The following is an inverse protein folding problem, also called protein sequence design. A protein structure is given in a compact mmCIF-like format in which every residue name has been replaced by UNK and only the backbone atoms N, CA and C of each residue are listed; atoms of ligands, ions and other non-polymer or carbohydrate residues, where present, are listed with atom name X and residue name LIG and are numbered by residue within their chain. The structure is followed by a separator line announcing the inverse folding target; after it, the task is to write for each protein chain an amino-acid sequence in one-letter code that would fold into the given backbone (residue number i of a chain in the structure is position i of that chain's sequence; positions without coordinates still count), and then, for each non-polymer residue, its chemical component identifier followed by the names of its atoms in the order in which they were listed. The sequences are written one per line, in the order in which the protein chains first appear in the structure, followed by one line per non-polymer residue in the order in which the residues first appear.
data_IF_029716252997
#
_entry.id   IF_029716252997
#
_cell.length_a   1.000
_cell.length_b   1.000
_cell.length_c   1.000
_cell.angle_alpha   90.00
_cell.angle_beta   90.00
_cell.angle_gamma   90.00
#
_symmetry.space_group_name_H-M   'P 1'
#
loop_
_entity.id
_entity.type
_entity.pdbx_description
1 polymer ?
#
# COMPACT_ATOMS: atom_id res chain seq x y z
N UNK A 1 0.89 53.28 -16.70
CA UNK A 1 1.64 52.01 -16.77
C UNK A 1 1.20 50.81 -15.52
N UNK A 2 0.32 50.16 -14.87
CA UNK A 2 0.10 48.89 -14.42
C UNK A 2 -0.57 48.25 -14.74
N UNK A 3 -1.17 48.56 -15.87
CA UNK A 3 -1.95 47.17 -16.73
C UNK A 3 -1.19 46.17 -17.10
N UNK A 4 -0.24 46.88 -17.72
CA UNK A 4 0.76 45.75 -18.75
C UNK A 4 1.59 45.05 -18.04
N UNK A 5 2.06 45.72 -16.42
CA UNK A 5 2.68 44.60 -15.76
C UNK A 5 2.05 43.55 -15.08
N UNK A 6 0.66 44.13 -14.83
CA UNK A 6 -0.07 43.03 -13.95
C UNK A 6 -0.35 41.99 -15.47
N UNK A 7 -0.79 42.12 -16.70
CA UNK A 7 -0.68 41.03 -17.44
C UNK A 7 0.13 40.31 -18.14
N UNK A 8 1.77 40.82 -17.88
CA UNK A 8 2.88 40.18 -17.72
C UNK A 8 3.13 39.47 -16.40
N UNK A 9 2.84 39.81 -15.48
CA UNK A 9 2.77 39.06 -14.20
C UNK A 9 1.82 37.50 -14.01
N UNK A 10 0.66 37.71 -14.84
CA UNK A 10 -0.38 37.12 -15.29
C UNK A 10 0.44 35.97 -16.00
N UNK A 11 0.75 36.10 -17.11
CA UNK A 11 1.41 35.44 -18.10
C UNK A 11 2.60 34.63 -17.92
N UNK A 12 3.54 35.21 -17.00
CA UNK A 12 4.82 34.71 -16.07
C UNK A 12 4.14 33.69 -15.46
N UNK A 13 3.04 33.84 -14.25
CA UNK A 13 2.54 32.72 -13.43
C UNK A 13 1.78 31.81 -14.25
N UNK A 14 1.21 31.92 -15.22
CA UNK A 14 0.56 31.04 -16.31
C UNK A 14 1.11 29.96 -16.83
N UNK A 15 2.65 30.37 -17.52
CA UNK A 15 3.55 29.78 -17.60
C UNK A 15 4.42 29.23 -17.09
N UNK A 16 4.66 29.62 -16.02
CA UNK A 16 5.25 28.73 -14.21
C UNK A 16 4.11 27.90 -14.13
N UNK A 17 2.74 27.51 -14.21
CA UNK A 17 2.41 26.95 -13.70
C UNK A 17 2.00 25.40 -15.01
N UNK A 18 1.90 26.05 -16.27
CA UNK A 18 2.02 24.77 -17.38
C UNK A 18 2.99 24.39 -17.42
N UNK A 19 4.64 24.98 -17.05
CA UNK A 19 5.51 24.50 -16.78
C UNK A 19 5.60 23.29 -15.56
N UNK A 20 5.29 23.52 -14.32
CA UNK A 20 4.78 22.68 -13.29
C UNK A 20 3.72 21.36 -13.64
N UNK A 21 3.06 21.44 -14.51
CA UNK A 21 2.27 20.78 -14.53
C UNK A 21 2.82 19.50 -15.51
N UNK A 22 3.69 20.05 -16.69
CA UNK A 22 4.13 19.43 -17.84
C UNK A 22 5.40 18.55 -17.07
N UNK A 23 5.68 19.35 -16.09
CA UNK A 23 7.17 18.69 -15.59
C UNK A 23 6.28 17.45 -14.28
N UNK A 24 5.32 17.51 -13.94
CA UNK A 24 4.74 16.48 -13.21
C UNK A 24 4.08 16.03 -13.89
N UNK A 25 3.51 15.85 -15.34
CA UNK A 25 3.34 15.01 -16.07
C UNK A 25 3.93 14.15 -16.72
N UNK A 26 5.18 14.45 -16.82
CA UNK A 26 6.46 14.17 -17.33
C UNK A 26 7.18 12.78 -16.50
N UNK A 27 7.10 13.54 -15.12
CA UNK A 27 7.36 12.75 -14.21
C UNK A 27 6.20 11.29 -13.75
N UNK A 28 5.07 11.58 -13.61
CA UNK A 28 3.94 10.39 -13.57
C UNK A 28 4.40 9.25 -14.55
N UNK A 29 4.42 10.24 -15.93
CA UNK A 29 4.41 9.10 -17.48
C UNK A 29 5.96 8.29 -17.14
N UNK A 30 7.04 8.87 -16.71
CA UNK A 30 7.96 8.15 -16.39
C UNK A 30 7.83 7.27 -15.17
N UNK A 31 7.28 7.41 -14.40
CA UNK A 31 7.11 6.80 -13.22
C UNK A 31 6.44 4.96 -13.30
N UNK A 32 5.07 5.51 -14.07
CA UNK A 32 4.32 4.79 -14.32
C UNK A 32 4.81 3.41 -15.93
N UNK A 33 6.12 4.19 -16.60
CA UNK A 33 6.63 3.72 -17.30
C UNK A 33 7.64 2.53 -16.94
N UNK A 34 8.18 2.86 -15.48
CA UNK A 34 9.05 2.10 -14.80
C UNK A 34 8.10 0.93 -14.05
N UNK A 35 7.62 1.35 -13.76
CA UNK A 35 6.47 0.48 -12.94
C UNK A 35 6.03 -1.02 -13.86
N UNK A 36 5.41 -0.32 -15.26
CA UNK A 36 5.62 -1.53 -16.38
C UNK A 36 6.36 -2.18 -17.36
N UNK A 37 8.02 -1.84 -17.10
CA UNK A 37 9.04 -2.40 -17.39
C UNK A 37 9.51 -3.23 -16.39
N UNK A 38 9.42 -2.95 -14.73
CA UNK A 38 10.14 -3.26 -14.01
C UNK A 38 9.00 -3.49 -13.07
N UNK A 39 8.03 -4.36 -12.92
CA UNK A 39 7.02 -4.72 -12.05
C UNK A 39 7.91 -4.94 -11.33
N UNK A 40 8.70 -6.08 -10.75
CA UNK A 40 9.10 -6.78 -9.87
C UNK A 40 10.35 -5.59 -8.84
N UNK A 41 10.48 -4.89 -9.28
CA UNK A 41 11.36 -3.65 -8.49
C UNK A 41 10.75 -2.89 -8.35
N UNK A 42 9.47 -2.19 -8.85
CA UNK A 42 8.87 -1.07 -8.37
C UNK A 42 7.64 -1.61 -7.42
N UNK A 43 7.45 -2.95 -7.11
CA UNK A 43 6.31 -3.55 -5.86
C UNK A 43 7.56 -3.97 -4.77
N UNK A 44 8.60 -4.36 -5.15
CA UNK A 44 9.18 -4.81 -4.04
C UNK A 44 9.82 -3.55 -3.55
N UNK A 45 9.97 -2.25 -4.39
CA UNK A 45 10.39 -0.99 -3.43
C UNK A 45 9.01 -0.69 -2.69
N UNK A 46 8.31 -0.23 -3.49
CA UNK A 46 6.82 -0.21 -2.82
C UNK A 46 6.44 -0.90 -1.20
N UNK A 47 6.71 -2.07 -1.27
CA UNK A 47 6.34 -2.94 0.13
C UNK A 47 7.57 -2.80 0.85
N UNK A 48 9.06 -2.50 0.77
CA UNK A 48 9.68 -2.15 1.44
C UNK A 48 9.35 -1.05 2.43
N UNK A 49 9.27 0.16 1.03
CA UNK A 49 8.66 1.38 1.74
C UNK A 49 7.50 1.49 2.64
N UNK A 50 6.72 0.51 2.26
CA UNK A 50 5.41 0.52 3.32
C UNK A 50 5.79 -0.21 4.60
N UNK A 51 6.32 -0.95 4.46
CA UNK A 51 7.08 -2.06 5.77
C UNK A 51 8.00 -0.78 6.49
N UNK A 52 8.67 -0.46 5.97
CA UNK A 52 9.61 0.20 6.97
C UNK A 52 9.76 1.49 7.58
N UNK A 53 8.67 2.71 6.40
CA UNK A 53 8.09 3.89 6.91
C UNK A 53 6.81 3.28 7.67
N UNK A 54 5.64 2.20 7.50
CA UNK A 54 4.29 2.15 8.33
C UNK A 54 5.18 1.49 9.94
N UNK A 55 5.79 0.88 10.16
CA UNK A 55 6.71 0.27 11.15
C UNK A 55 6.84 0.97 11.77
N UNK A 56 8.38 1.77 11.19
CA UNK A 56 8.85 3.22 11.74
C UNK A 56 8.13 4.40 12.65
N UNK A 57 7.04 4.93 11.60
CA UNK A 57 6.30 5.43 12.22
C UNK A 57 5.57 5.11 13.23
N UNK A 58 5.13 3.47 13.56
CA UNK A 58 4.11 3.16 14.41
C UNK A 58 4.32 3.65 15.49
N UNK A 59 6.20 2.91 15.69
CA UNK A 59 6.93 2.67 17.02
C UNK A 59 7.15 4.13 17.16
N UNK A 60 7.85 4.57 16.60
CA UNK A 60 7.71 6.29 16.63
C UNK A 60 6.61 7.18 17.19
N UNK A 61 5.33 6.40 17.21
CA UNK A 61 4.05 7.31 17.70
C UNK A 61 3.98 6.40 19.41
N UNK A 62 4.04 5.02 19.09
CA UNK A 62 3.66 4.26 20.38
C UNK A 62 4.74 5.15 21.64
N UNK A 63 5.66 5.53 21.36
CA UNK A 63 7.02 6.34 22.19
C UNK A 63 7.60 5.05 22.88
N UNK A 64 7.97 3.95 22.02
CA UNK A 64 8.47 3.01 22.28
C UNK A 64 10.11 2.66 22.11
N UNK A 65 10.85 2.27 22.80
CA UNK A 65 12.10 2.13 21.87
C UNK A 65 12.48 1.88 20.68
N UNK A 66 13.39 1.89 20.21
CA UNK A 66 13.08 1.61 18.62
C UNK A 66 13.36 0.28 18.52
N UNK A 67 12.26 -0.95 17.66
CA UNK A 67 12.84 -2.56 18.02
C UNK A 67 13.24 -2.53 16.78
N UNK A 68 14.49 -2.65 16.01
CA UNK A 68 15.35 -3.16 15.13
C UNK A 68 14.65 -4.26 14.41
N UNK A 69 14.19 -5.76 15.31
CA UNK A 69 14.47 -6.69 15.26
C UNK A 69 12.78 -6.90 14.65
N UNK A 70 11.93 -6.34 15.18
CA UNK A 70 10.30 -6.04 14.35
C UNK A 70 10.30 -5.33 13.66
N UNK A 71 11.07 -4.25 13.20
CA UNK A 71 11.32 -3.06 12.01
C UNK A 71 11.77 -4.13 10.51
N UNK A 72 12.88 -4.74 11.16
CA UNK A 72 13.02 -5.61 9.58
C UNK A 72 12.28 -6.95 9.47
N UNK A 73 11.61 -7.45 10.35
CA UNK A 73 10.37 -8.66 10.22
C UNK A 73 9.38 -7.92 9.68
N UNK A 74 8.93 -6.94 9.97
CA UNK A 74 7.71 -6.50 9.14
C UNK A 74 8.12 -5.54 7.83
N UNK A 75 9.67 -5.14 7.19
CA UNK A 75 9.62 -4.32 6.38
C UNK A 75 9.99 -5.55 5.36
N UNK A 76 11.34 -6.53 5.51
CA UNK A 76 10.87 -7.78 5.18
C UNK A 76 9.62 -8.74 4.63
N UNK A 77 8.98 -8.93 5.55
CA UNK A 77 7.33 -9.32 5.38
C UNK A 77 6.82 -8.74 3.94
N UNK A 78 6.86 -7.74 4.29
CA UNK A 78 5.70 -6.35 3.39
C UNK A 78 6.54 -6.12 1.58
N UNK A 79 7.97 -6.74 1.71
CA UNK A 79 8.70 -7.00 -0.05
C UNK A 79 8.25 -7.84 -0.31
N UNK A 80 8.05 -8.93 0.91
CA UNK A 80 8.08 -10.86 0.31
C UNK A 80 6.70 -10.50 0.17
N UNK A 81 5.46 -9.93 0.68
CA UNK A 81 4.40 -10.35 0.38
C UNK A 81 3.88 -9.53 -0.88
N UNK A 82 4.67 -8.38 -1.02
CA UNK A 82 3.98 -7.41 -2.41
C UNK A 82 4.63 -8.22 -3.83
N UNK A 83 5.93 -8.21 -3.38
CA UNK A 83 6.38 -9.49 -4.80
C UNK A 83 6.10 -10.69 -5.11
N UNK A 84 6.21 -11.41 -3.75
CA UNK A 84 5.99 -12.86 -3.61
C UNK A 84 4.61 -13.15 -4.04
N UNK A 85 3.76 -12.80 -3.18
CA UNK A 85 2.43 -13.21 -2.29
C UNK A 85 1.42 -12.46 -3.53
N UNK A 86 1.22 -10.92 -3.64
CA UNK A 86 0.39 -10.24 -4.20
C UNK A 86 0.51 -9.74 -5.78
N UNK A 87 1.72 -9.74 -6.12
CA UNK A 87 2.09 -9.24 -7.71
C UNK A 87 1.74 -10.67 -8.77
N UNK A 88 1.94 -11.95 -8.37
CA UNK A 88 1.47 -13.53 -8.88
C UNK A 88 0.18 -13.48 -8.66
N UNK A 89 -0.19 -13.22 -7.22
CA UNK A 89 -1.40 -13.37 -7.20
C UNK A 89 -2.94 -12.87 -8.15
N UNK A 90 -2.45 -11.60 -7.85
CA UNK A 90 -3.39 -10.06 -9.07
C UNK A 90 -3.51 -10.92 -10.30
N UNK A 91 -1.99 -11.40 -10.90
CA UNK A 91 -1.96 -11.44 -12.04
C UNK A 91 -2.89 -12.54 -12.56
N UNK A 92 -3.02 -13.96 -11.32
CA UNK A 92 -3.46 -14.86 -11.64
C UNK A 92 -4.81 -14.39 -11.80
N UNK A 93 -5.24 -13.63 -10.92
CA UNK A 93 -6.52 -13.09 -10.73
C UNK A 93 -7.17 -12.26 -12.03
N UNK A 94 -6.34 -11.01 -12.74
CA UNK A 94 -6.97 -10.92 -13.66
C UNK A 94 -6.98 -11.95 -15.33
N UNK A 95 -6.32 -12.35 -14.88
CA UNK A 95 -5.81 -13.52 -16.05
C UNK A 95 -7.30 -14.52 -15.94
N UNK A 96 -7.47 -15.07 -14.76
CA UNK A 96 -9.06 -15.49 -14.30
C UNK A 96 -10.27 -14.93 -14.85
N UNK A 97 -10.20 -14.03 -14.61
CA UNK A 97 -11.54 -12.83 -14.46
C UNK A 97 -11.23 -11.70 -15.44
N UNK A 98 -10.44 -11.30 -15.76
CA UNK A 98 -10.34 -10.59 -16.76
C UNK A 98 -9.63 -9.24 -15.84
N UNK A 99 -8.82 -8.15 -16.65
CA UNK A 99 -8.70 -6.55 -15.99
C UNK A 99 -9.67 -6.01 -16.05
N UNK A 100 -10.72 -6.03 -16.49
CA UNK A 100 -12.12 -5.10 -16.59
C UNK A 100 -12.86 -5.31 -15.91
N UNK A 101 -13.55 -3.81 -15.37
CA UNK A 101 -14.04 -3.53 -14.37
C UNK A 101 -16.05 -4.27 -14.24
N UNK A 102 -15.76 -5.16 -14.73
CA UNK A 102 -17.48 -5.56 -14.74
C UNK A 102 -17.73 -6.30 -12.97
N UNK A 103 -18.97 -5.54 -12.91
CA UNK A 103 -19.35 -6.28 -10.89
C UNK A 103 -19.17 -7.71 -11.08
N UNK A 104 -19.06 -8.42 -12.12
CA UNK A 104 -18.93 -10.08 -11.46
C UNK A 104 -17.80 -9.98 -11.53
N UNK A 105 -16.67 -9.63 -12.08
CA UNK A 105 -14.74 -9.84 -11.89
C UNK A 105 -14.63 -8.97 -10.81
N UNK A 106 -15.20 -7.66 -10.32
CA UNK A 106 -14.38 -7.30 -9.13
C UNK A 106 -15.06 -7.96 -7.86
N UNK A 107 -16.45 -8.45 -7.91
CA UNK A 107 -17.04 -9.01 -6.73
C UNK A 107 -16.08 -10.37 -6.70
N UNK A 108 -15.47 -11.18 -7.73
CA UNK A 108 -15.09 -12.68 -8.16
C UNK A 108 -13.72 -12.45 -7.11
N UNK A 109 -13.12 -11.55 -7.69
CA UNK A 109 -11.84 -10.97 -6.96
C UNK A 109 -11.44 -10.69 -5.75
N UNK A 110 -12.36 -9.83 -5.17
CA UNK A 110 -12.51 -9.61 -4.11
C UNK A 110 -13.15 -10.66 -2.90
N UNK A 111 -13.63 -11.03 -3.75
CA UNK A 111 -14.54 -12.15 -2.69
C UNK A 111 -12.87 -13.01 -2.61
N UNK A 112 -11.80 -13.69 -3.36
CA UNK A 112 -11.24 -14.32 -3.38
C UNK A 112 -9.93 -13.90 -2.43
N UNK A 113 -9.75 -12.75 -2.78
CA UNK A 113 -8.82 -11.80 -1.68
C UNK A 113 -9.08 -11.76 -0.20
N UNK A 114 -10.00 -10.93 -0.15
CA UNK A 114 -10.67 -10.49 1.49
C UNK A 114 -10.83 -11.54 2.40
N UNK A 115 -11.78 -12.62 1.42
CA UNK A 115 -12.23 -13.52 1.98
C UNK A 115 -11.90 -14.98 2.13
N UNK A 116 -10.68 -15.02 1.17
CA UNK A 116 -9.92 -16.39 0.83
C UNK A 116 -8.17 -16.16 0.99
N UNK A 117 -7.88 -15.37 0.39
CA UNK A 117 -6.85 -15.03 0.34
C UNK A 117 -6.05 -14.44 1.80
N UNK A 118 -6.53 -13.15 2.05
CA UNK A 118 -6.28 -12.77 3.44
C UNK A 118 -6.39 -13.80 4.55
N UNK A 119 -7.08 -14.60 4.92
CA UNK A 119 -7.19 -15.36 5.76
C UNK A 119 -6.23 -16.17 6.06
N UNK A 120 -6.67 -17.28 4.99
CA UNK A 120 -6.12 -18.22 4.81
C UNK A 120 -4.36 -18.16 4.15
N UNK A 121 -4.09 -17.35 3.94
CA UNK A 121 -2.24 -16.99 3.25
C UNK A 121 -1.37 -15.93 3.87
N UNK A 122 -2.34 -14.56 3.52
CA UNK A 122 -1.21 -13.93 4.05
C UNK A 122 -1.41 -13.29 5.56
N UNK A 123 -2.44 -13.72 6.31
CA UNK A 123 -2.41 -13.20 7.63
C UNK A 123 -1.57 -14.29 8.64
N UNK A 124 -1.74 -15.77 8.12
CA UNK A 124 -0.80 -16.67 8.72
C UNK A 124 0.33 -16.91 8.48
N UNK A 125 1.03 -16.30 7.53
CA UNK A 125 2.13 -16.24 6.85
C UNK A 125 2.58 -14.66 7.83
N UNK A 126 2.32 -13.38 7.48
CA UNK A 126 2.26 -12.88 8.74
C UNK A 126 2.49 -12.83 9.84
N UNK A 127 2.16 -13.66 11.05
CA UNK A 127 2.22 -13.84 12.21
C UNK A 127 3.34 -14.96 12.17
N UNK A 128 3.83 -16.09 11.19
CA UNK A 128 4.82 -17.14 11.24
C UNK A 128 6.01 -16.42 10.73
N UNK A 129 6.15 -15.19 10.18
CA UNK A 129 7.32 -14.18 9.64
C UNK A 129 7.43 -13.56 10.39
N UNK A 130 6.87 -12.66 11.21
CA UNK A 130 7.33 -11.66 12.07
C UNK A 130 7.46 -12.34 13.46
N UNK A 131 6.90 -13.63 13.59
CA UNK A 131 7.34 -14.36 15.30
C UNK A 131 8.91 -15.07 14.68
N UNK A 132 8.94 -15.11 13.86
CA UNK A 132 10.43 -15.81 13.41
C UNK A 132 11.47 -14.79 13.59
N UNK A 133 10.88 -13.50 13.10
CA UNK A 133 11.88 -12.70 13.72
C UNK A 133 12.48 -12.09 14.72
N UNK A 134 11.01 -11.90 15.75
CA UNK A 134 10.51 -11.08 16.79
C UNK A 134 11.42 -12.70 18.08
N UNK A 135 11.16 -13.56 17.75
CA UNK A 135 11.32 -14.65 18.46
C UNK A 135 10.38 -15.22 19.50
N UNK A 136 9.20 -15.04 19.05
CA UNK A 136 7.98 -14.87 19.52
C UNK A 136 7.39 -16.60 19.10
N UNK A 137 6.17 -16.68 20.35
CA UNK A 137 5.33 -17.56 19.85
C UNK A 137 4.47 -17.23 19.02
N UNK A 138 4.39 -18.09 17.69
CA UNK A 138 3.25 -18.14 16.35
C UNK A 138 2.36 -18.61 17.04
N UNK A 139 1.95 -19.74 17.91
CA UNK A 139 0.77 -20.29 18.39
C UNK A 139 0.01 -19.67 19.51
N UNK A 140 0.88 -18.99 20.11
CA UNK A 140 0.16 -17.79 21.09
C UNK A 140 -0.02 -16.22 20.28
N UNK A 141 0.43 -15.96 19.32
CA UNK A 141 -0.09 -14.89 18.39
C UNK A 141 -1.30 -14.72 17.68
N UNK A 142 -1.00 -16.21 16.90
CA UNK A 142 -2.67 -16.90 16.48
C UNK A 142 -3.66 -16.84 17.07
N UNK A 143 -3.50 -16.95 18.43
CA UNK A 143 -4.79 -17.53 19.50
C UNK A 143 -5.30 -16.41 19.79
N UNK A 144 -4.30 -14.82 19.96
CA UNK A 144 -4.85 -13.51 20.30
C UNK A 144 -5.23 -12.63 19.88
N UNK A 145 -4.58 -13.26 18.55
CA UNK A 145 -4.11 -11.66 17.55
C UNK A 145 -4.85 -12.17 16.51
N UNK A 146 -5.08 -13.15 15.86
CA UNK A 146 -5.80 -13.62 14.44
C UNK A 146 -6.98 -13.21 14.52
N UNK A 147 -7.99 -13.54 15.03
CA UNK A 147 -9.33 -13.23 14.90
C UNK A 147 -9.64 -11.28 14.62
N UNK A 148 -8.68 -11.20 15.13
CA UNK A 148 -9.06 -9.46 15.28
C UNK A 148 -8.07 -8.47 14.16
N UNK A 149 -6.76 -9.47 13.56
CA UNK A 149 -6.44 -9.03 12.35
C UNK A 149 -6.89 -9.59 11.50
N UNK A 150 -8.35 -10.62 10.86
CA UNK A 150 -8.63 -10.66 9.92
C UNK A 150 -10.23 -9.80 9.66
N UNK A 151 -10.47 -9.57 11.23
CA UNK A 151 -11.92 -8.89 11.32
C UNK A 151 -11.26 -7.18 10.71
N UNK A 152 -10.07 -6.94 11.18
CA UNK A 152 -9.66 -5.43 10.88
C UNK A 152 -9.07 -4.95 9.51
N UNK A 153 -9.01 -6.01 8.99
CA UNK A 153 -8.83 -6.48 7.14
C UNK A 153 -9.61 -6.32 6.22
N UNK A 154 -10.92 -6.60 7.03
CA UNK A 154 -12.29 -6.55 6.22
C UNK A 154 -12.45 -5.03 6.62
N UNK A 155 -11.97 -4.50 6.99
CA UNK A 155 -12.30 -2.94 6.74
C UNK A 155 -11.93 -1.98 5.78
N UNK A 156 -11.01 -2.84 4.68
CA UNK A 156 -9.82 -2.83 3.73
C UNK A 156 -11.00 -2.82 2.91
N UNK A 157 -12.28 -3.65 2.58
CA UNK A 157 -13.35 -4.50 1.27
C UNK A 157 -13.16 -3.17 0.54
N UNK A 158 -13.79 -1.72 1.13
CA UNK A 158 -13.79 -0.90 -0.02
C UNK A 158 -12.96 -0.36 -0.79
N UNK A 159 -11.61 -0.65 -0.04
CA UNK A 159 -10.58 -0.38 -0.90
C UNK A 159 -10.25 -1.25 -2.00
N UNK A 160 -10.29 -2.22 -1.28
CA UNK A 160 -10.48 -3.65 -2.47
C UNK A 160 -11.40 -3.52 -3.45
N UNK A 161 -12.47 -3.45 -3.63
CA UNK A 161 -13.30 -2.99 -4.50
C UNK A 161 -13.12 -1.79 -5.39
N UNK A 162 -12.40 -0.86 -4.73
CA UNK A 162 -12.09 0.34 -5.42
C UNK A 162 -10.68 -0.22 -6.52
N UNK A 163 -10.07 -0.71 -5.72
CA UNK A 163 -8.31 -1.19 -7.02
C UNK A 163 -8.69 -2.40 -7.63
N UNK A 164 -9.51 -2.67 -7.29
CA UNK A 164 -10.08 -4.32 -8.58
C UNK A 164 -11.10 -3.30 -9.97
N UNK A 165 -11.73 -2.32 -9.55
CA UNK A 165 -12.74 -1.65 -10.10
C UNK A 165 -11.83 -0.77 -11.16
N UNK A 166 -11.47 0.06 -10.54
CA UNK A 166 -10.97 1.45 -11.42
C UNK A 166 -8.85 1.37 -11.28
N UNK A 167 -8.42 0.79 -10.50
CA UNK A 167 -6.88 0.80 -10.80
C UNK A 167 -6.62 -0.31 -11.69
N UNK A 168 -5.30 0.40 -12.75
CA UNK A 168 -5.01 -0.24 -13.67
C UNK A 168 -4.54 -1.94 -13.22
N UNK A 169 -4.49 -3.05 -13.61
CA UNK A 169 -3.92 -4.29 -12.77
C UNK A 169 -2.33 -4.21 -12.76
N UNK A 170 -1.52 -3.31 -13.58
CA UNK A 170 -0.16 -3.16 -13.28
C UNK A 170 0.39 -2.40 -11.78
N UNK A 171 -0.27 -2.08 -11.29
CA UNK A 171 -0.33 -0.36 -10.17
C UNK A 171 -1.06 -1.02 -8.97
N UNK A 172 -2.14 -2.23 -8.98
CA UNK A 172 -2.60 -2.44 -7.70
C UNK A 172 -1.74 -2.74 -7.07
N UNK A 173 -0.98 -3.73 -7.02
CA UNK A 173 -0.23 -3.92 -5.62
C UNK A 173 0.39 -2.86 -5.50
N UNK A 174 1.03 -1.43 -6.12
CA UNK A 174 1.56 -0.25 -5.89
C UNK A 174 0.73 0.55 -5.46
N UNK A 175 -0.64 0.11 -5.43
CA UNK A 175 -1.94 0.81 -4.90
C UNK A 175 -1.98 0.78 -3.25
N UNK A 176 -2.24 -0.91 -3.15
CA UNK A 176 -2.29 -1.40 -2.28
C UNK A 176 -1.25 -1.32 -0.78
N UNK A 177 -0.07 -0.92 -1.42
CA UNK A 177 1.32 -0.73 -0.74
C UNK A 177 0.89 0.65 -0.41
N UNK A 178 0.72 2.10 -0.98
CA UNK A 178 0.32 3.23 -0.68
C UNK A 178 -0.75 3.73 0.06
N UNK A 179 -2.18 2.45 0.01
CA UNK A 179 -2.93 2.96 1.17
C UNK A 179 -2.36 1.87 2.45
N UNK A 180 -1.71 1.41 2.61
CA UNK A 180 -1.34 0.67 3.94
C UNK A 180 -0.51 1.43 4.54
N UNK A 181 0.36 1.72 3.90
CA UNK A 181 1.70 3.46 4.28
C UNK A 181 0.16 4.14 4.87
N UNK A 182 -0.58 4.50 3.92
CA UNK A 182 -1.50 5.65 4.53
C UNK A 182 -2.22 5.44 6.36
N UNK A 183 -2.53 4.12 5.98
CA UNK A 183 -3.49 3.79 6.92
C UNK A 183 -2.58 3.39 8.24
N UNK A 184 -1.39 3.24 8.14
CA UNK A 184 -0.42 3.37 9.36
C UNK A 184 0.21 4.44 9.58
N UNK A 185 0.19 5.58 9.13
CA UNK A 185 0.51 6.70 9.44
C UNK A 185 -0.70 7.74 10.49
N UNK A 186 -2.05 7.47 9.47
CA UNK A 186 -3.44 7.39 10.26
C UNK A 186 -3.69 7.21 12.09
N UNK A 187 -3.60 5.55 11.59
CA UNK A 187 -3.41 4.97 13.48
C UNK A 187 -2.36 5.50 14.34
N UNK A 188 -0.98 5.89 13.96
CA UNK A 188 -0.11 6.76 14.79
C UNK A 188 -0.86 7.91 14.84
N UNK A 189 -1.26 8.92 14.23
CA UNK A 189 -1.88 9.67 14.51
C UNK A 189 -3.24 9.98 15.28
N UNK A 190 -4.21 9.01 15.45
CA UNK A 190 -5.00 8.77 16.01
C UNK A 190 -4.56 8.41 17.73
N UNK A 191 -3.45 7.50 17.67
CA UNK A 191 -2.74 7.32 18.81
C UNK A 191 -2.36 8.36 20.04
N UNK A 192 -1.91 9.60 19.74
CA UNK A 192 -1.67 10.61 19.47
C UNK A 192 -2.63 11.60 20.23
N UNK A 193 -3.41 11.55 19.49
CA UNK A 193 -4.73 12.62 19.75
C UNK A 193 -5.56 11.74 21.20
N UNK A 194 -5.25 10.76 21.48
CA UNK A 194 -6.01 10.02 22.83
C UNK A 194 -4.89 9.82 24.28
N UNK A 195 -4.13 10.99 23.90
CA UNK A 195 -3.40 10.84 25.13
C UNK A 195 -2.98 12.45 25.79
N UNK A 196 -3.82 13.48 24.81
CA UNK A 196 -3.95 14.86 25.14
C UNK A 196 -6.16 14.84 25.88
#
# INVERSE_FOLDING_TARGET
TGWGCMIQAMELALSGLRHAAFTLQRSAERGASFVLRHPVLSTGAGGCLTGALGDGVAQRAAGEPFDLRRWLGVTSFSMFDSVVLYLPFYRLLDSRFGGGATVRAVTAKVLLDDAAFVPFVEVPLYFAWTSACEGDSLVRRLRSEYGVTVLASWMFIPISIFNFAVVPPAFRVIFGDAVELGSATVMSWMSHRRRE
#
